data_IF_012364463315
#
_entry.id   IF_012364463315
#
_cell.length_a   1.000
_cell.length_b   1.000
_cell.length_c   1.000
_cell.angle_alpha   90.00
_cell.angle_beta   90.00
_cell.angle_gamma   90.00
#
_symmetry.space_group_name_H-M   'P 1'
#
loop_
_entity.id
_entity.type
_entity.pdbx_description
1 polymer ?
#
# COMPACT_ATOMS: atom_id res chain seq x y z
N UNK A 1 5.26 -5.70 -49.10
CA UNK A 1 5.57 -6.92 -47.57
C UNK A 1 6.07 -6.21 -46.88
N UNK A 2 4.88 -6.01 -44.94
CA UNK A 2 5.04 -5.63 -44.36
C UNK A 2 5.81 -4.27 -43.84
N UNK A 3 5.35 -3.04 -43.30
CA UNK A 3 5.86 -2.31 -42.30
C UNK A 3 5.64 -2.76 -41.30
N UNK A 4 6.23 -3.09 -40.36
CA UNK A 4 6.59 -2.98 -39.07
C UNK A 4 6.47 -1.89 -38.32
N UNK A 5 5.19 -1.86 -37.47
CA UNK A 5 5.10 -0.63 -36.83
C UNK A 5 5.84 -1.21 -35.48
N UNK A 6 6.68 0.05 -35.38
CA UNK A 6 7.14 0.48 -33.73
C UNK A 6 6.01 0.78 -33.02
N UNK A 7 5.39 0.58 -32.19
CA UNK A 7 4.46 1.01 -31.09
C UNK A 7 5.56 1.64 -30.30
N UNK A 8 5.16 3.42 -30.07
CA UNK A 8 6.01 3.61 -28.61
C UNK A 8 5.50 3.27 -27.04
N UNK A 9 6.31 2.45 -26.82
CA UNK A 9 5.77 1.92 -25.60
C UNK A 9 5.22 3.16 -24.47
N UNK A 10 4.11 3.61 -24.68
CA UNK A 10 2.95 4.47 -23.92
C UNK A 10 2.00 3.70 -22.95
N UNK A 11 2.90 3.10 -22.10
CA UNK A 11 2.25 2.24 -20.94
C UNK A 11 1.93 2.77 -19.63
N UNK A 12 1.35 2.76 -19.39
CA UNK A 12 1.47 2.99 -17.51
C UNK A 12 2.40 2.70 -16.94
N UNK A 13 3.06 3.64 -16.30
CA UNK A 13 4.41 3.65 -15.33
C UNK A 13 4.36 2.72 -14.31
N UNK A 14 2.96 2.37 -13.69
CA UNK A 14 2.42 2.00 -12.65
C UNK A 14 1.08 1.70 -12.82
N UNK A 15 0.85 0.27 -12.53
CA UNK A 15 -1.00 -0.56 -12.69
C UNK A 15 -0.87 -1.29 -11.58
N UNK A 16 -1.16 -1.20 -10.68
CA UNK A 16 -1.12 -2.16 -9.32
C UNK A 16 -2.61 -2.14 -8.66
N UNK A 17 -2.86 -3.54 -8.51
CA UNK A 17 -4.12 -3.62 -7.60
C UNK A 17 -3.74 -4.80 -6.46
N UNK A 18 -3.99 -4.26 -5.64
CA UNK A 18 -3.83 -5.08 -3.86
C UNK A 18 -4.64 -5.48 -3.18
N UNK A 19 -4.52 -6.22 -2.52
CA UNK A 19 -5.26 -6.22 -0.70
C UNK A 19 -4.14 -5.95 0.28
N UNK A 20 -5.20 -5.34 1.60
CA UNK A 20 -4.39 -5.43 2.48
C UNK A 20 -5.43 -6.14 3.46
N UNK A 21 -4.83 -6.45 4.63
CA UNK A 21 -5.94 -6.57 5.65
C UNK A 21 -4.83 -6.23 7.24
N UNK A 22 -5.51 -5.61 8.15
CA UNK A 22 -5.43 -5.66 9.19
C UNK A 22 -5.89 -6.63 9.92
N UNK A 23 -4.55 -7.95 10.87
CA UNK A 23 -4.93 -8.94 11.60
C UNK A 23 -5.30 -8.17 13.03
N UNK A 24 -4.96 -7.04 13.53
CA UNK A 24 -5.33 -6.55 14.99
C UNK A 24 -6.60 -6.15 14.78
N UNK A 25 -6.99 -5.64 13.91
CA UNK A 25 -8.60 -4.88 13.84
C UNK A 25 -9.74 -6.01 13.09
N UNK A 26 -9.18 -6.72 12.46
CA UNK A 26 -9.41 -7.77 11.30
C UNK A 26 -10.41 -7.33 10.37
N UNK A 27 -10.02 -6.17 9.67
CA UNK A 27 -10.48 -5.94 8.70
C UNK A 27 -9.83 -5.75 7.41
N UNK A 28 -10.46 -5.61 6.28
CA UNK A 28 -9.32 -5.64 4.88
C UNK A 28 -10.11 -4.86 3.71
N UNK A 29 -9.03 -4.15 3.04
CA UNK A 29 -9.44 -3.17 1.93
C UNK A 29 -8.38 -3.26 0.46
N UNK A 30 -8.77 -2.71 -0.83
CA UNK A 30 -8.30 -3.23 -1.66
C UNK A 30 -7.97 -2.23 -1.99
N UNK A 31 -6.46 -1.52 -2.34
CA UNK A 31 -6.00 -0.57 -3.28
C UNK A 31 -5.35 -0.38 -4.70
N UNK A 32 -5.74 0.42 -5.36
CA UNK A 32 -5.71 0.27 -6.28
C UNK A 32 -4.68 1.84 -6.75
N UNK A 33 -3.86 1.76 -7.31
CA UNK A 33 -2.40 2.99 -7.83
C UNK A 33 -2.55 2.88 -9.96
N UNK A 34 -2.28 3.24 -10.31
CA UNK A 34 -2.31 3.99 -11.95
C UNK A 34 -1.44 5.11 -11.59
N UNK A 35 -0.31 5.28 -12.28
CA UNK A 35 0.22 6.69 -13.27
C UNK A 35 0.90 6.22 -14.28
N UNK A 36 0.32 7.48 -15.34
CA UNK A 36 1.36 7.37 -16.42
C UNK A 36 2.17 7.94 -16.46
N UNK A 37 2.95 8.21 -17.51
CA UNK A 37 4.24 8.88 -17.64
C UNK A 37 3.78 10.42 -17.39
N UNK A 38 5.15 11.03 -18.23
CA UNK A 38 5.07 12.48 -17.89
C UNK A 38 4.20 13.26 -18.97
N UNK A 39 3.45 12.78 -19.93
CA UNK A 39 2.44 12.96 -20.98
C UNK A 39 1.09 13.36 -19.96
N UNK A 40 0.66 12.60 -18.91
CA UNK A 40 -0.67 12.37 -17.83
C UNK A 40 -1.76 12.47 -19.13
N UNK A 41 -2.82 11.84 -18.54
CA UNK A 41 -4.04 11.28 -19.01
C UNK A 41 -5.17 12.12 -18.54
N UNK A 42 -6.27 12.24 -19.99
CA UNK A 42 -7.05 13.17 -19.95
C UNK A 42 -8.32 11.97 -19.48
N UNK A 43 -8.12 10.88 -19.64
CA UNK A 43 -8.96 9.39 -18.84
C UNK A 43 -8.39 8.88 -18.09
N UNK A 44 -8.42 7.89 -17.44
CA UNK A 44 -9.14 6.90 -16.46
C UNK A 44 -10.02 5.80 -16.43
N UNK A 45 -9.75 5.10 -17.26
CA UNK A 45 -10.92 3.67 -16.49
C UNK A 45 -9.89 2.48 -15.96
N UNK A 46 -10.71 1.76 -15.00
CA UNK A 46 -10.20 0.37 -14.73
C UNK A 46 -11.52 -0.65 -14.39
N UNK A 47 -11.27 -1.62 -15.13
CA UNK A 47 -12.25 -2.62 -15.50
C UNK A 47 -11.85 -4.09 -14.52
N UNK A 48 -12.71 -5.00 -13.53
CA UNK A 48 -12.60 -5.99 -13.07
C UNK A 48 -12.87 -6.99 -14.14
N UNK A 49 -12.21 -8.51 -13.37
CA UNK A 49 -12.27 -9.52 -14.17
C UNK A 49 -13.37 -10.03 -15.09
N UNK A 50 -14.56 -9.72 -14.06
CA UNK A 50 -15.98 -9.47 -14.69
C UNK A 50 -16.26 -8.83 -15.89
N UNK A 51 -15.87 -7.52 -16.25
CA UNK A 51 -16.04 -7.02 -16.79
C UNK A 51 -16.65 -5.97 -16.43
N UNK A 52 -16.82 -5.62 -14.86
CA UNK A 52 -17.28 -4.35 -13.77
C UNK A 52 -16.52 -2.88 -14.48
N UNK A 53 -17.18 -1.81 -14.73
CA UNK A 53 -16.29 -0.79 -14.28
C UNK A 53 -16.42 -0.31 -13.00
N UNK A 54 -14.85 -0.11 -12.66
CA UNK A 54 -14.76 0.39 -10.98
C UNK A 54 -14.57 1.88 -11.50
N UNK A 55 -13.97 2.16 -11.79
CA UNK A 55 -13.26 3.50 -12.45
C UNK A 55 -13.26 3.99 -13.47
N UNK A 56 -13.93 5.48 -13.56
CA UNK A 56 -14.04 6.27 -14.58
C UNK A 56 -13.94 8.09 -14.43
N UNK A 57 -12.33 8.15 -14.68
CA UNK A 57 -11.91 9.59 -14.14
C UNK A 57 -11.64 9.88 -15.75
N UNK A 58 -12.36 11.36 -15.52
CA UNK A 58 -11.88 12.27 -16.30
C UNK A 58 -11.05 13.53 -16.11
N UNK A 59 -10.33 13.87 -16.49
CA UNK A 59 -9.20 14.78 -16.12
C UNK A 59 -10.23 16.25 -16.28
N UNK A 60 -9.87 17.36 -15.25
CA UNK A 60 -10.25 18.74 -15.00
C UNK A 60 -9.77 19.04 -16.48
N UNK A 61 -10.83 20.42 -17.29
CA UNK A 61 -10.25 20.72 -18.12
C UNK A 61 -9.04 21.50 -18.29
N UNK A 62 -7.84 20.54 -18.41
CA UNK A 62 -6.67 21.02 -17.69
C UNK A 62 -5.85 20.56 -19.22
N UNK A 63 -4.27 21.19 -19.32
CA UNK A 63 -3.73 20.77 -20.18
C UNK A 63 -2.92 19.78 -20.02
N UNK A 64 -2.53 19.41 -18.50
CA UNK A 64 -1.84 18.51 -17.98
C UNK A 64 -1.97 17.52 -17.61
N UNK A 65 -3.47 17.45 -17.52
CA UNK A 65 -4.08 15.88 -17.22
C UNK A 65 -4.18 15.70 -16.13
N UNK A 66 -4.79 14.32 -15.86
CA UNK A 66 -3.94 13.31 -14.28
C UNK A 66 -2.69 12.42 -14.75
N UNK A 67 -1.99 12.59 -13.63
CA UNK A 67 -0.52 11.88 -13.41
C UNK A 67 -0.88 10.86 -12.81
N UNK A 68 -1.29 10.92 -11.53
CA UNK A 68 -0.92 8.95 -10.62
C UNK A 68 -2.68 9.96 -9.78
N UNK A 69 -3.16 8.49 -9.44
CA UNK A 69 -4.17 8.00 -8.76
C UNK A 69 -3.67 7.17 -7.74
N UNK A 70 -4.10 7.29 -6.29
CA UNK A 70 -4.46 6.07 -5.37
C UNK A 70 -5.78 6.04 -4.96
N UNK A 71 -6.51 5.17 -5.10
CA UNK A 71 -7.68 4.73 -4.43
C UNK A 71 -8.16 3.53 -3.28
N UNK A 72 -8.73 3.89 -2.71
CA UNK A 72 -8.77 2.53 -1.78
C UNK A 72 -9.84 2.74 -1.36
N UNK A 73 -10.70 1.44 -0.82
CA UNK A 73 -11.97 0.77 -1.00
C UNK A 73 -12.03 1.25 0.84
N UNK A 74 -13.47 1.68 1.24
CA UNK A 74 -13.54 1.60 2.46
C UNK A 74 -12.71 -0.01 3.74
N UNK A 75 -12.75 -0.02 4.75
CA UNK A 75 -12.29 -1.31 5.59
C UNK A 75 -13.52 -1.83 6.18
N UNK A 76 -14.46 -2.71 5.59
CA UNK A 76 -15.08 -3.71 6.56
C UNK A 76 -14.35 -4.97 7.23
N UNK A 77 -14.76 -5.12 7.75
CA UNK A 77 -15.06 -6.78 8.60
C UNK A 77 -13.93 -7.64 7.64
N UNK A 78 -13.41 -8.44 7.93
CA UNK A 78 -12.48 -9.35 6.73
C UNK A 78 -13.98 -10.70 6.94
N UNK A 79 -14.90 -10.40 6.13
CA UNK A 79 -15.57 -11.68 6.45
C UNK A 79 -16.01 -12.34 5.09
N UNK A 80 -15.34 -11.68 3.97
CA UNK A 80 -15.32 -12.38 2.29
C UNK A 80 -15.87 -11.33 1.59
N UNK A 81 -16.46 -9.87 1.62
CA UNK A 81 -17.15 -8.97 1.48
C UNK A 81 -16.28 -8.35 -0.08
N UNK A 82 -15.24 -7.89 0.58
CA UNK A 82 -14.03 -7.32 -0.29
C UNK A 82 -13.33 -8.67 -1.35
N UNK A 83 -13.93 -9.98 -0.58
CA UNK A 83 -13.21 -10.46 -1.44
C UNK A 83 -13.92 -11.14 -2.98
N UNK A 84 -15.63 -10.65 -2.28
CA UNK A 84 -16.32 -11.10 -3.52
C UNK A 84 -16.65 -9.77 -4.24
N UNK A 85 -16.39 -8.16 -3.95
CA UNK A 85 -16.45 -7.44 -4.71
C UNK A 85 -15.32 -7.28 -5.96
N UNK A 86 -13.91 -7.47 -5.21
CA UNK A 86 -12.83 -7.67 -5.73
C UNK A 86 -12.23 -9.01 -6.34
N UNK A 87 -13.06 -9.85 -7.15
CA UNK A 87 -12.50 -11.44 -7.30
C UNK A 87 -11.02 -11.35 -8.03
N UNK A 88 -10.81 -12.40 -7.30
CA UNK A 88 -9.39 -12.56 -8.28
C UNK A 88 -9.19 -12.94 -9.84
N UNK A 89 -8.40 -12.19 -10.48
CA UNK A 89 -8.17 -11.97 -11.63
C UNK A 89 -7.68 -11.00 -12.53
N UNK A 90 -7.92 -10.74 -13.55
CA UNK A 90 -7.26 -9.65 -14.24
C UNK A 90 -7.98 -8.55 -14.17
N UNK A 91 -7.25 -7.83 -13.64
CA UNK A 91 -8.11 -5.79 -13.99
C UNK A 91 -7.46 -5.16 -14.91
N UNK A 92 -8.23 -4.66 -15.91
CA UNK A 92 -7.89 -3.61 -16.89
C UNK A 92 -7.70 -2.30 -16.87
N UNK A 93 -6.48 -1.92 -16.89
CA UNK A 93 -6.66 -0.56 -16.84
C UNK A 93 -6.49 0.55 -18.29
N UNK A 94 -7.07 1.18 -18.67
CA UNK A 94 -7.41 1.96 -20.36
C UNK A 94 -6.83 3.26 -20.11
N UNK A 95 -6.32 4.17 -20.86
CA UNK A 95 -6.10 5.21 -20.20
C UNK A 95 -6.20 6.48 -21.68
N UNK A 96 -6.57 7.77 -21.96
CA UNK A 96 -6.20 8.34 -22.87
C UNK A 96 -5.31 9.66 -22.64
N UNK A 97 -4.18 9.82 -23.17
CA UNK A 97 -2.94 11.09 -22.87
C UNK A 97 -4.05 12.20 -23.00
N UNK A 98 -3.11 13.17 -22.20
CA UNK A 98 -3.30 14.00 -23.06
C UNK A 98 -3.44 14.94 -24.48
N UNK A 99 -2.68 14.08 -25.24
CA UNK A 99 -2.41 14.27 -26.80
C UNK A 99 -3.77 13.26 -27.86
N UNK A 100 -4.23 12.70 -26.65
CA UNK A 100 -5.04 11.56 -27.02
C UNK A 100 -4.80 10.41 -27.53
N UNK A 101 -3.96 9.85 -27.13
CA UNK A 101 -2.90 8.74 -27.37
C UNK A 101 -4.05 7.98 -26.54
N UNK A 102 -4.12 6.56 -27.14
CA UNK A 102 -4.74 5.29 -26.01
C UNK A 102 -3.46 4.65 -25.72
N UNK A 103 -3.44 4.62 -24.53
CA UNK A 103 -2.47 3.13 -23.55
C UNK A 103 -3.58 2.23 -22.81
N UNK A 104 -2.70 1.64 -22.70
CA UNK A 104 -2.86 0.60 -21.93
C UNK A 104 -2.15 -0.84 -20.89
N UNK A 105 -2.71 -0.82 -19.88
CA UNK A 105 -2.20 -1.88 -18.66
C UNK A 105 -2.99 -3.00 -18.20
N UNK A 106 -2.24 -4.28 -17.80
CA UNK A 106 -3.37 -4.80 -16.88
C UNK A 106 -2.68 -5.27 -15.71
N UNK A 107 -3.51 -5.47 -14.31
CA UNK A 107 -2.97 -6.23 -12.90
C UNK A 107 -3.19 -7.10 -12.84
N UNK A 108 -2.63 -8.48 -12.02
CA UNK A 108 -3.58 -9.47 -11.36
C UNK A 108 -3.75 -8.88 -10.26
N UNK A 109 -4.53 -9.23 -9.40
CA UNK A 109 -4.99 -9.84 -8.53
C UNK A 109 -5.13 -11.12 -7.87
N UNK A 110 -4.58 -11.88 -6.96
CA UNK A 110 -4.50 -12.44 -6.28
C UNK A 110 -5.56 -12.53 -4.63
N UNK A 111 -5.78 -13.83 -4.28
CA UNK A 111 -6.83 -13.90 -2.72
C UNK A 111 -5.75 -13.93 -1.48
N UNK A 112 -4.62 -14.65 -2.14
CA UNK A 112 -3.22 -15.38 -1.13
C UNK A 112 -2.51 -13.84 -0.45
N UNK A 113 -2.60 -14.24 0.81
CA UNK A 113 -1.74 -13.31 1.75
C UNK A 113 -0.32 -14.09 2.43
N UNK A 114 0.18 -12.80 2.67
CA UNK A 114 1.45 -13.27 3.10
C UNK A 114 1.24 -14.24 4.52
N UNK A 115 2.08 -14.66 5.60
CA UNK A 115 1.75 -15.05 6.80
C UNK A 115 2.25 -13.93 7.83
N UNK A 116 1.28 -13.39 8.53
CA UNK A 116 1.69 -12.42 9.94
C UNK A 116 2.91 -12.39 10.25
N UNK A 117 3.66 -11.19 10.84
CA UNK A 117 4.70 -11.30 11.63
C UNK A 117 4.19 -11.38 12.84
N UNK A 118 5.16 -11.20 13.99
CA UNK A 118 4.96 -11.04 15.33
C UNK A 118 5.84 -9.74 15.51
N UNK A 119 5.20 -8.71 16.44
CA UNK A 119 6.78 -7.83 17.23
C UNK A 119 6.99 -8.37 18.20
N UNK A 120 7.96 -8.64 18.12
CA UNK A 120 8.90 -8.65 19.37
C UNK A 120 9.48 -7.79 20.40
N UNK A 121 9.52 -5.97 19.89
CA UNK A 121 10.13 -4.96 20.36
C UNK A 121 9.38 -3.95 20.18
N UNK A 122 8.97 -2.86 20.53
CA UNK A 122 7.94 -3.00 21.61
C UNK A 122 7.54 -4.02 22.02
N UNK A 123 6.92 -4.12 23.25
CA UNK A 123 5.54 -5.11 23.09
C UNK A 123 4.08 -4.28 23.04
N UNK A 124 3.39 -5.28 22.58
CA UNK A 124 1.71 -4.07 23.18
C UNK A 124 1.40 -3.65 24.16
N UNK A 125 1.08 -2.80 24.35
CA UNK A 125 0.39 -1.82 25.77
C UNK A 125 1.67 -1.39 26.38
N UNK A 126 3.07 -1.57 26.20
CA UNK A 126 3.97 -2.11 26.83
C UNK A 126 4.57 -0.48 27.21
N UNK A 127 4.61 0.08 28.70
CA UNK A 127 4.75 1.39 28.87
C UNK A 127 5.89 1.88 29.46
N UNK A 128 6.66 2.88 29.30
CA UNK A 128 8.08 3.73 29.76
C UNK A 128 9.05 3.13 28.59
N UNK A 129 8.47 2.99 27.82
CA UNK A 129 9.78 2.64 26.78
C UNK A 129 11.11 3.49 26.21
N UNK A 130 12.04 3.28 26.51
CA UNK A 130 13.22 4.19 26.60
C UNK A 130 13.18 4.47 25.12
N UNK A 131 13.35 5.86 24.73
CA UNK A 131 13.38 6.37 23.50
C UNK A 131 15.00 6.30 22.76
N UNK A 132 15.66 6.75 23.54
CA UNK A 132 17.41 6.12 23.14
C UNK A 132 17.26 5.23 22.36
N UNK A 133 17.57 5.02 21.43
CA UNK A 133 18.09 3.83 20.82
C UNK A 133 17.37 2.26 20.31
N UNK A 134 15.67 3.06 20.81
CA UNK A 134 14.62 2.21 20.42
C UNK A 134 14.92 1.55 19.16
N UNK A 135 14.61 0.05 19.30
CA UNK A 135 14.98 -0.66 18.02
C UNK A 135 13.92 -1.19 17.86
N UNK A 136 13.14 -1.76 16.92
CA UNK A 136 11.81 -1.98 16.47
C UNK A 136 11.91 -3.65 16.10
N UNK A 137 11.66 -4.83 16.59
CA UNK A 137 12.06 -6.17 15.90
C UNK A 137 10.85 -7.06 15.65
N UNK A 138 10.64 -7.68 14.62
CA UNK A 138 9.64 -8.44 14.37
C UNK A 138 10.26 -10.14 13.99
N UNK A 139 9.03 -10.88 14.00
CA UNK A 139 9.45 -12.21 13.57
C UNK A 139 9.30 -12.29 11.87
N UNK A 140 9.88 -13.34 11.02
CA UNK A 140 9.56 -13.24 9.84
C UNK A 140 8.96 -13.57 9.73
N UNK A 141 8.07 -13.37 8.25
CA UNK A 141 6.47 -14.33 7.67
C UNK A 141 6.78 -14.75 6.25
N UNK A 142 6.25 -15.57 6.16
CA UNK A 142 6.52 -17.03 5.25
C UNK A 142 5.63 -16.27 3.75
N UNK A 143 6.09 -15.63 2.78
CA UNK A 143 5.62 -15.33 2.21
C UNK A 143 6.23 -13.94 1.67
N UNK A 144 6.81 -13.12 2.56
CA UNK A 144 7.22 -12.28 2.56
C UNK A 144 7.93 -11.72 1.51
N UNK A 145 8.20 -11.17 0.75
CA UNK A 145 9.23 -10.12 -0.88
C UNK A 145 9.98 -8.88 0.16
N UNK A 146 9.12 -7.82 0.94
CA UNK A 146 9.35 -7.44 1.90
C UNK A 146 8.97 -6.83 3.13
N UNK A 147 9.33 -5.55 3.42
CA UNK A 147 8.01 -5.63 4.91
C UNK A 147 7.82 -3.81 4.68
N UNK A 148 7.06 -3.40 5.28
CA UNK A 148 6.23 -2.20 5.92
C UNK A 148 6.71 -1.93 7.10
N UNK A 149 7.19 -0.92 7.62
CA UNK A 149 7.03 -0.14 8.65
C UNK A 149 6.25 1.41 9.17
N UNK A 150 4.77 0.83 9.43
CA UNK A 150 4.56 2.22 10.06
C UNK A 150 4.76 2.51 11.89
N UNK A 151 5.08 3.73 11.80
CA UNK A 151 5.09 4.30 13.18
C UNK A 151 4.68 5.40 13.23
N UNK A 152 3.11 5.89 14.07
CA UNK A 152 2.74 7.35 14.10
C UNK A 152 2.66 7.46 15.72
N UNK A 153 2.82 9.02 15.55
CA UNK A 153 2.77 9.40 17.18
C UNK A 153 1.28 10.30 17.36
N UNK A 154 0.21 9.45 17.88
CA UNK A 154 -1.04 9.39 18.27
C UNK A 154 -1.45 10.88 18.57
N UNK A 155 -0.89 11.82 18.93
CA UNK A 155 -0.94 13.25 19.65
C UNK A 155 -0.47 14.36 18.97
N UNK A 156 0.72 14.07 18.31
CA UNK A 156 0.82 15.49 17.05
C UNK A 156 0.28 14.43 15.66
N UNK A 157 -0.77 13.43 15.21
CA UNK A 157 -0.81 12.83 13.97
C UNK A 157 -0.31 12.62 13.00
N UNK A 158 1.42 12.77 13.37
CA UNK A 158 2.63 12.31 12.41
C UNK A 158 2.36 10.74 12.30
N UNK A 159 3.06 10.35 10.84
CA UNK A 159 3.61 9.45 10.23
C UNK A 159 4.64 9.14 10.27
N UNK A 160 5.11 7.57 9.92
CA UNK A 160 6.69 7.55 9.51
C UNK A 160 6.40 5.81 8.95
N UNK A 161 6.15 5.93 7.52
CA UNK A 161 6.04 4.64 6.52
C UNK A 161 7.40 4.40 5.92
N UNK A 162 8.05 3.38 6.31
CA UNK A 162 9.40 2.90 5.87
C UNK A 162 9.19 1.51 4.60
N UNK A 163 9.30 1.41 3.58
CA UNK A 163 9.74 0.07 3.10
C UNK A 163 11.00 -0.52 3.07
N UNK A 164 11.34 -1.52 3.58
CA UNK A 164 12.46 -2.50 4.08
C UNK A 164 12.60 -3.87 3.59
N UNK A 165 13.98 -4.19 3.18
CA UNK A 165 14.18 -5.42 2.29
C UNK A 165 13.36 -6.48 3.05
N UNK A 166 12.98 -7.65 2.26
CA UNK A 166 12.45 -8.78 3.08
C UNK A 166 13.94 -10.10 4.17
N UNK A 167 15.12 -9.53 4.04
CA UNK A 167 15.63 -9.41 5.28
C UNK A 167 15.72 -9.20 6.05
N UNK A 168 15.19 -7.90 6.27
CA UNK A 168 15.42 -6.66 7.35
C UNK A 168 14.68 -7.64 8.57
N UNK A 169 14.50 -8.20 9.62
CA UNK A 169 14.03 -8.00 10.60
C UNK A 169 13.96 -6.85 11.81
N UNK A 170 14.09 -5.84 11.60
CA UNK A 170 14.58 -4.72 12.77
C UNK A 170 14.76 -3.64 12.28
N UNK A 171 14.50 -2.49 13.07
CA UNK A 171 14.36 -1.29 12.45
C UNK A 171 14.68 -0.12 13.55
N UNK A 172 16.03 0.73 13.71
CA UNK A 172 15.86 1.57 14.83
C UNK A 172 15.19 2.97 14.32
N UNK A 173 14.37 3.10 15.15
CA UNK A 173 13.64 4.76 15.37
C UNK A 173 15.06 5.78 14.98
N UNK A 174 14.68 6.59 14.35
CA UNK A 174 15.17 7.63 13.93
C UNK A 174 15.32 8.72 14.87
N UNK A 175 16.30 9.09 15.14
CA UNK A 175 16.56 10.46 16.14
C UNK A 175 15.70 11.33 16.07
N UNK A 176 14.99 12.02 16.89
CA UNK A 176 14.51 12.95 17.04
C UNK A 176 12.83 12.86 16.79
N UNK A 177 12.50 11.28 16.10
CA UNK A 177 11.10 11.02 16.06
C UNK A 177 10.52 10.81 17.18
N UNK A 178 11.06 10.24 17.87
CA UNK A 178 10.18 9.27 18.94
C UNK A 178 10.30 10.74 20.63
N UNK A 179 9.42 10.95 21.05
CA UNK A 179 9.04 12.07 22.11
C UNK A 179 8.75 11.46 23.41
N UNK A 180 9.12 11.95 24.68
CA UNK A 180 8.79 11.59 26.39
C UNK A 180 7.45 12.01 25.99
N UNK A 181 6.67 11.10 27.14
CA UNK A 181 5.13 10.63 27.85
C UNK A 181 4.55 10.77 26.41
N UNK A 182 4.85 9.84 25.52
CA UNK A 182 3.59 9.79 24.30
C UNK A 182 3.52 8.37 24.20
N UNK A 183 2.20 8.30 23.49
CA UNK A 183 1.46 7.20 22.86
C UNK A 183 1.85 6.90 21.33
N UNK A 184 2.46 5.46 20.63
CA UNK A 184 2.97 5.31 19.32
C UNK A 184 1.71 3.97 19.41
N UNK A 185 1.25 3.85 17.61
CA UNK A 185 1.33 3.11 17.20
C UNK A 185 2.17 2.67 16.08
N UNK A 186 2.29 1.37 16.34
CA UNK A 186 3.34 0.55 15.31
C UNK A 186 3.02 0.05 14.73
N UNK A 187 2.44 -0.17 13.50
CA UNK A 187 2.33 -1.16 12.41
C UNK A 187 3.56 -1.98 11.64
N UNK A 188 3.96 -3.21 11.78
CA UNK A 188 4.09 -4.10 10.76
C UNK A 188 3.69 -5.01 9.61
N UNK A 189 3.89 -4.58 8.26
CA UNK A 189 3.27 -4.94 6.95
C UNK A 189 3.97 -5.95 6.90
N UNK A 190 3.66 -7.34 6.46
CA UNK A 190 4.57 -8.46 5.33
C UNK A 190 3.75 -7.98 3.66
N UNK A 191 4.60 -7.94 2.86
CA UNK A 191 4.10 -7.63 1.22
C UNK A 191 4.59 -8.85 0.77
N UNK A 192 3.46 -9.53 -0.07
CA UNK A 192 3.89 -10.85 -1.19
C UNK A 192 4.24 -9.81 -2.48
N UNK A 193 4.70 -10.97 -3.39
CA UNK A 193 5.24 -10.38 -4.61
C UNK A 193 3.97 -9.75 -5.35
N UNK A 194 3.09 -10.52 -5.48
CA UNK A 194 1.81 -9.46 -6.02
C UNK A 194 1.41 -8.24 -5.29
N UNK A 195 1.76 -8.01 -4.23
CA UNK A 195 1.43 -6.43 -3.67
C UNK A 195 0.67 -7.16 -2.78
N UNK A 196 -0.24 -8.24 -2.49
CA UNK A 196 -0.78 -8.10 -1.42
C UNK A 196 -0.46 -8.33 0.32
N UNK A 197 -0.87 -7.26 1.00
CA UNK A 197 -0.54 -7.40 2.32
C UNK A 197 -0.79 -7.71 3.14
N UNK A 198 -0.17 -7.85 4.66
CA UNK A 198 -0.70 -8.22 5.96
C UNK A 198 -0.50 -7.40 7.09
N UNK A 199 -1.28 -6.48 7.56
CA UNK A 199 -0.66 -5.69 9.55
C UNK A 199 -0.75 -6.29 10.20
N UNK A 200 -0.32 -6.19 11.05
CA UNK A 200 -0.26 -6.27 12.38
C UNK A 200 0.08 -4.94 13.40
N UNK A 201 -0.79 -4.45 14.55
CA UNK A 201 -0.68 -3.18 14.78
C UNK A 201 -0.01 -3.15 16.29
N UNK A 202 0.66 -2.54 17.29
CA UNK A 202 0.60 -2.47 18.67
C UNK A 202 0.40 -1.09 19.07
N UNK A 203 0.28 -1.01 20.31
CA UNK A 203 0.64 0.54 21.06
C UNK A 203 1.24 0.41 22.37
N UNK A 204 2.58 1.83 21.84
CA UNK A 204 3.41 1.72 23.44
C UNK A 204 3.36 2.78 23.65
N UNK A 205 4.07 3.40 25.01
CA UNK A 205 4.14 4.78 25.43
C UNK A 205 5.50 4.70 25.84
N UNK A 206 5.97 5.84 25.76
CA UNK A 206 7.43 6.11 26.14
C UNK A 206 7.73 6.86 27.74
N UNK A 207 8.81 6.67 27.69
CA UNK A 207 9.03 7.36 29.05
C UNK A 207 9.06 8.96 29.28
N UNK A 208 8.51 9.00 30.58
CA UNK A 208 8.41 10.50 30.73
C UNK A 208 9.93 11.05 30.90
N UNK A 209 9.89 12.29 30.72
CA UNK A 209 11.07 13.07 30.94
C UNK A 209 11.67 13.13 32.35
N UNK A 210 12.78 12.85 32.51
CA UNK A 210 13.12 13.05 33.77
C UNK A 210 13.89 14.41 34.40
#
# INVERSE_FOLDING_TARGET
MMLGSVWADDQFETSEIHLEKNLTDGDAEVVINASADDEGLSRLTIAGPDGRLLLDLNAPNSKLGLRKILVESPEPENDGQILADYPAGEYRFSGTTTSGEAISAAARLGHDFPSSVSLVQPNDGQKGVAIAGLTFEWTPAKGARHYILILEDQELDLEMEVELPGDTLSFKAPEGFLHPDREYKLAVGAVAEDGNRSFVEISFATTREE
#
